data_IF_066584542772
#
_entry.id   IF_066584542772
#
_cell.length_a   1.000
_cell.length_b   1.000
_cell.length_c   1.000
_cell.angle_alpha   90.00
_cell.angle_beta   90.00
_cell.angle_gamma   90.00
#
_symmetry.space_group_name_H-M   'P 1'
#
loop_
_entity.id
_entity.type
_entity.pdbx_description
1 polymer ?
#
# COMPACT_ATOMS: atom_id res chain seq x y z
N UNK A 1 -21.21 12.76 17.64
CA UNK A 1 -21.04 12.32 16.44
C UNK A 1 -22.02 13.14 15.69
N UNK A 2 -22.12 13.62 14.68
CA UNK A 2 -22.69 14.49 13.85
C UNK A 2 -22.71 13.80 12.15
N UNK A 3 -23.40 14.03 11.24
CA UNK A 3 -23.55 13.89 10.50
C UNK A 3 -24.47 14.82 9.06
N UNK A 4 -23.40 15.22 7.88
CA UNK A 4 -24.19 15.66 6.74
C UNK A 4 -24.90 15.27 5.93
N UNK A 5 -26.07 15.15 5.17
CA UNK A 5 -26.52 14.39 4.08
C UNK A 5 -26.66 15.23 3.28
N UNK A 6 -25.59 14.61 1.62
CA UNK A 6 -25.61 15.64 1.08
C UNK A 6 -25.89 14.95 -0.93
N UNK A 7 -26.44 13.77 -0.24
CA UNK A 7 -26.51 13.30 -2.07
C UNK A 7 -27.88 12.15 -1.72
N UNK A 8 -28.62 12.04 -2.72
CA UNK A 8 -29.91 11.41 -2.91
C UNK A 8 -29.23 9.82 -3.96
N UNK A 9 -29.18 8.43 -3.27
CA UNK A 9 -28.76 7.48 -4.56
C UNK A 9 -30.11 6.93 -5.48
N UNK A 10 -31.48 6.59 -4.46
CA UNK A 10 -32.15 6.26 -4.89
C UNK A 10 -33.67 7.01 -4.29
N UNK A 11 -34.59 7.55 -5.29
CA UNK A 11 -35.53 7.44 -5.05
C UNK A 11 -36.98 7.04 -5.83
N UNK A 12 -37.86 6.57 -4.93
CA UNK A 12 -39.33 5.65 -5.18
C UNK A 12 -40.35 6.61 -5.56
N UNK A 13 -41.38 6.78 -5.90
CA UNK A 13 -42.62 7.54 -6.24
C UNK A 13 -42.55 8.91 -6.14
N UNK A 14 -41.15 9.38 -6.61
CA UNK A 14 -41.03 10.85 -6.85
C UNK A 14 -40.01 11.10 -7.60
N UNK A 15 -39.94 12.19 -8.80
CA UNK A 15 -39.31 12.16 -9.80
C UNK A 15 -38.60 13.79 -9.18
N UNK A 16 -37.34 13.87 -9.09
CA UNK A 16 -36.21 14.53 -8.31
C UNK A 16 -35.33 15.26 -10.04
N UNK A 17 -35.47 16.66 -10.65
CA UNK A 17 -34.74 17.33 -11.49
C UNK A 17 -33.51 18.02 -11.21
N UNK A 18 -33.50 18.30 -10.05
CA UNK A 18 -31.83 19.47 -9.39
C UNK A 18 -31.64 18.46 -8.38
N UNK A 19 -30.29 19.31 -8.13
CA UNK A 19 -29.63 18.74 -6.85
C UNK A 19 -30.02 19.28 -5.51
N UNK A 20 -30.22 21.06 -6.06
CA UNK A 20 -31.03 21.63 -4.81
C UNK A 20 -32.09 21.37 -4.69
N UNK A 21 -33.28 20.33 -5.56
CA UNK A 21 -34.29 20.12 -5.21
C UNK A 21 -34.27 18.64 -4.09
N UNK A 22 -33.14 18.02 -4.35
CA UNK A 22 -32.74 17.00 -3.65
C UNK A 22 -32.08 17.13 -2.13
N UNK A 23 -31.56 18.55 -1.93
CA UNK A 23 -31.20 18.48 -0.61
C UNK A 23 -32.67 19.01 0.27
N UNK A 24 -33.19 19.82 -0.82
CA UNK A 24 -34.51 20.41 0.18
C UNK A 24 -35.67 19.23 0.32
N UNK A 25 -35.61 18.60 -0.49
CA UNK A 25 -36.44 17.22 -0.24
C UNK A 25 -35.41 16.84 1.16
N UNK A 26 -34.08 16.02 1.36
CA UNK A 26 -34.03 15.63 2.60
C UNK A 26 -34.61 16.56 3.59
N UNK A 27 -33.45 17.68 3.72
CA UNK A 27 -34.12 18.36 4.50
C UNK A 27 -35.85 18.15 4.92
N UNK A 28 -37.09 18.52 4.28
CA UNK A 28 -37.61 18.27 4.38
C UNK A 28 -38.06 16.68 4.83
N UNK A 29 -37.63 15.79 5.11
CA UNK A 29 -37.39 14.55 5.80
C UNK A 29 -36.81 14.52 7.08
N UNK A 30 -36.56 15.42 7.72
CA UNK A 30 -35.70 15.63 9.02
C UNK A 30 -34.46 15.65 8.76
N UNK A 31 -33.53 15.13 7.83
CA UNK A 31 -32.24 14.73 7.54
C UNK A 31 -31.32 15.65 7.43
N UNK A 32 -30.38 16.16 8.80
CA UNK A 32 -29.45 16.92 8.58
C UNK A 32 -28.31 17.15 7.01
N UNK A 33 -28.84 18.00 6.76
CA UNK A 33 -28.37 18.70 5.17
C UNK A 33 -27.19 19.52 5.50
N UNK A 34 -26.08 20.04 5.19
CA UNK A 34 -24.91 21.22 5.41
C UNK A 34 -26.14 22.53 4.97
N UNK A 35 -25.91 23.53 5.91
CA UNK A 35 -26.59 24.70 6.27
C UNK A 35 -25.96 25.64 5.19
N UNK A 36 -24.80 25.40 4.59
CA UNK A 36 -24.42 25.99 3.47
C UNK A 36 -24.21 25.32 2.78
N UNK A 37 -25.06 25.57 1.33
CA UNK A 37 -25.28 25.43 -0.11
C UNK A 37 -25.16 26.97 -0.53
N UNK A 38 -24.97 26.99 -2.28
CA UNK A 38 -25.21 28.24 -2.94
C UNK A 38 -25.67 27.72 -4.18
N UNK A 39 -26.23 28.41 -4.96
CA UNK A 39 -26.54 28.04 -6.31
C UNK A 39 -26.02 29.32 -6.80
N UNK A 40 -25.57 29.10 -7.74
CA UNK A 40 -24.50 29.82 -8.60
C UNK A 40 -25.10 29.66 -10.17
N UNK A 41 -24.86 31.12 -10.77
CA UNK A 41 -25.77 30.29 -12.39
C UNK A 41 -24.02 30.59 -13.32
N UNK A 42 -22.80 31.21 -12.74
CA UNK A 42 -21.77 31.32 -13.28
C UNK A 42 -20.51 30.80 -12.93
N UNK A 43 -19.26 30.41 -13.29
CA UNK A 43 -18.54 29.86 -12.42
C UNK A 43 -17.40 30.86 -11.58
N UNK A 44 -17.35 32.08 -12.16
CA UNK A 44 -17.08 33.34 -11.34
C UNK A 44 -17.51 33.33 -10.34
N UNK A 45 -18.19 33.32 -9.81
CA UNK A 45 -19.46 33.53 -8.64
C UNK A 45 -19.10 32.01 -8.04
N UNK A 46 -19.27 30.97 -8.52
CA UNK A 46 -18.33 29.61 -7.94
C UNK A 46 -16.88 29.90 -7.16
N UNK A 47 -16.54 30.77 -7.62
CA UNK A 47 -15.41 30.65 -7.59
C UNK A 47 -14.93 31.63 -6.39
N UNK A 48 -15.27 32.85 -6.30
CA UNK A 48 -16.00 33.96 -5.24
C UNK A 48 -16.43 33.22 -3.99
N UNK A 49 -17.56 32.19 -4.23
CA UNK A 49 -18.06 31.66 -2.98
C UNK A 49 -16.81 30.58 -2.47
N UNK A 50 -16.34 29.98 -3.12
CA UNK A 50 -14.98 28.93 -2.66
C UNK A 50 -14.28 29.88 -1.84
N UNK A 51 -13.86 31.16 -2.13
CA UNK A 51 -12.96 31.67 -1.82
C UNK A 51 -13.66 32.30 -0.07
N UNK A 52 -14.54 32.91 -0.36
CA UNK A 52 -15.61 33.18 1.02
C UNK A 52 -15.80 32.10 1.91
N UNK A 53 -15.79 30.88 1.26
CA UNK A 53 -15.93 29.89 2.25
C UNK A 53 -14.57 29.56 2.70
N UNK A 54 -13.69 29.37 1.79
CA UNK A 54 -12.20 29.48 2.64
C UNK A 54 -11.63 30.24 3.62
N UNK A 55 -11.79 31.73 3.09
CA UNK A 55 -11.72 32.82 4.11
C UNK A 55 -12.14 32.80 5.98
N UNK A 56 -13.65 31.45 5.64
CA UNK A 56 -14.43 31.48 6.45
C UNK A 56 -14.01 30.38 7.17
N UNK A 57 -13.72 29.57 7.07
CA UNK A 57 -13.47 28.04 7.33
C UNK A 57 -12.99 27.79 8.87
N UNK A 58 -12.22 28.87 9.16
CA UNK A 58 -11.81 28.92 10.87
C UNK A 58 -13.20 29.33 12.28
N UNK A 59 -14.20 29.94 11.25
CA UNK A 59 -15.68 30.37 12.01
C UNK A 59 -16.50 28.75 12.32
N UNK A 60 -16.28 27.75 11.54
CA UNK A 60 -16.68 26.85 11.41
C UNK A 60 -16.69 26.20 12.50
N UNK A 61 -17.81 25.27 13.50
CA UNK A 61 -17.89 24.52 14.06
C UNK A 61 -17.12 22.94 13.68
N UNK A 62 -17.18 22.52 12.51
CA UNK A 62 -16.33 21.86 11.87
C UNK A 62 -15.21 21.45 11.40
N UNK A 63 -14.38 20.96 10.87
CA UNK A 63 -13.21 21.53 10.12
C UNK A 63 -13.85 20.60 8.50
N UNK A 64 -13.01 21.57 7.41
CA UNK A 64 -13.39 20.95 6.11
C UNK A 64 -12.11 21.25 5.08
N UNK A 65 -11.65 20.64 4.50
CA UNK A 65 -10.94 20.31 3.16
C UNK A 65 -10.78 21.01 1.96
N UNK A 66 -11.76 21.66 1.80
CA UNK A 66 -12.25 21.84 0.92
C UNK A 66 -13.84 22.26 0.47
N UNK A 67 -13.80 23.25 -0.55
CA UNK A 67 -15.15 23.13 -1.35
C UNK A 67 -15.87 22.18 -2.60
N UNK A 68 -16.96 21.68 -2.67
CA UNK A 68 -17.46 20.74 -3.78
C UNK A 68 -18.40 21.29 -4.52
N UNK A 69 -18.06 21.63 -6.31
CA UNK A 69 -18.60 22.18 -6.67
C UNK A 69 -19.62 20.86 -8.22
N UNK A 70 -20.93 21.39 -7.92
CA UNK A 70 -21.48 20.52 -8.66
C UNK A 70 -22.70 21.18 -9.40
N UNK A 71 -22.82 20.05 -10.53
CA UNK A 71 -23.90 20.39 -11.69
C UNK A 71 -25.17 20.28 -11.30
N UNK A 72 -26.05 21.34 -11.16
CA UNK A 72 -27.42 21.08 -10.51
C UNK A 72 -28.43 20.26 -11.30
N UNK A 73 -28.09 20.64 -12.54
CA UNK A 73 -29.51 19.90 -13.17
C UNK A 73 -28.95 18.21 -13.08
N UNK A 74 -29.85 17.44 -13.03
CA UNK A 74 -29.81 15.49 -13.03
C UNK A 74 -29.25 15.23 -14.91
N UNK A 75 -30.26 15.89 -15.38
CA UNK A 75 -30.20 15.67 -17.00
C UNK A 75 -28.58 15.76 -17.78
N UNK A 76 -27.97 16.60 -17.12
CA UNK A 76 -26.76 17.43 -17.66
C UNK A 76 -26.08 15.96 -16.93
N UNK A 77 -26.08 15.59 -15.58
CA UNK A 77 -25.22 14.84 -14.96
C UNK A 77 -25.13 13.28 -15.87
N UNK A 78 -26.17 12.61 -16.24
CA UNK A 78 -26.14 11.73 -16.80
C UNK A 78 -25.55 11.76 -18.39
N UNK A 79 -25.79 13.01 -19.19
CA UNK A 79 -25.45 13.18 -20.34
C UNK A 79 -23.57 13.32 -20.03
N UNK A 80 -23.02 13.74 -18.74
CA UNK A 80 -21.62 14.12 -18.55
C UNK A 80 -21.00 12.58 -18.26
N UNK A 81 -21.96 12.05 -17.04
CA UNK A 81 -21.28 10.56 -17.10
C UNK A 81 -20.05 10.65 -16.15
N UNK A 82 -19.75 9.82 -15.93
CA UNK A 82 -18.62 9.32 -15.16
C UNK A 82 -17.05 8.69 -16.11
N UNK A 83 -16.19 8.69 -15.18
CA UNK A 83 -14.82 7.62 -15.33
C UNK A 83 -14.58 6.54 -14.54
N UNK A 84 -13.43 5.62 -14.61
CA UNK A 84 -13.43 4.66 -13.85
C UNK A 84 -13.68 4.90 -12.32
N UNK A 85 -13.63 6.48 -11.75
CA UNK A 85 -13.09 6.37 -10.61
C UNK A 85 -13.92 7.87 -10.29
N UNK A 86 -14.52 8.32 -10.67
CA UNK A 86 -14.47 9.96 -10.28
C UNK A 86 -15.85 10.39 -11.61
N UNK A 87 -17.13 11.24 -10.82
CA UNK A 87 -18.17 11.77 -11.86
C UNK A 87 -17.27 12.77 -12.64
N UNK A 88 -17.76 13.28 -13.79
CA UNK A 88 -17.43 14.33 -14.62
C UNK A 88 -18.23 15.64 -14.58
N UNK A 89 -19.52 15.57 -13.82
CA UNK A 89 -19.93 16.66 -13.62
C UNK A 89 -20.22 17.13 -11.87
N UNK A 90 -18.89 16.78 -11.32
CA UNK A 90 -18.76 17.45 -9.73
C UNK A 90 -16.87 17.22 -9.31
N UNK A 91 -16.29 18.49 -9.13
CA UNK A 91 -15.37 18.28 -8.69
C UNK A 91 -14.91 18.77 -7.15
N UNK A 92 -13.43 18.07 -6.80
CA UNK A 92 -13.56 19.16 -4.64
C UNK A 92 -12.61 20.32 -5.49
N UNK A 93 -12.91 21.22 -4.69
CA UNK A 93 -11.22 22.09 -4.45
C UNK A 93 -11.15 22.43 -2.99
N UNK A 94 -9.77 21.86 -3.19
CA UNK A 94 -9.19 21.67 -1.67
C UNK A 94 -8.52 23.09 -1.52
N UNK A 95 -8.89 23.15 -0.02
CA UNK A 95 -7.85 23.93 0.16
C UNK A 95 -6.25 24.10 0.41
N UNK A 96 -5.40 25.18 0.23
CA UNK A 96 -4.21 24.89 0.90
C UNK A 96 -3.89 24.82 1.91
N UNK A 97 -3.17 23.22 2.36
CA UNK A 97 -2.81 22.70 4.04
C UNK A 97 -3.25 23.69 5.03
N UNK A 98 -3.14 24.14 5.98
CA UNK A 98 -2.79 24.89 7.04
C UNK A 98 -1.86 24.56 7.22
N UNK A 99 -0.68 25.64 7.14
CA UNK A 99 0.66 25.88 7.58
C UNK A 99 1.03 26.64 8.82
N UNK A 100 1.70 26.09 9.93
CA UNK A 100 2.35 26.76 10.84
C UNK A 100 4.04 26.62 11.08
N UNK A 101 4.39 27.66 11.91
CA UNK A 101 5.44 27.46 12.20
C UNK A 101 5.76 27.40 13.79
N UNK A 102 6.95 26.23 13.71
CA UNK A 102 7.81 26.29 15.57
C UNK A 102 8.75 25.67 15.23
N UNK A 103 9.52 25.63 16.46
CA UNK A 103 11.01 25.36 16.47
C UNK A 103 11.47 23.84 16.33
N UNK A 104 12.10 23.76 15.38
CA UNK A 104 13.02 22.65 15.29
C UNK A 104 13.97 22.20 16.21
N UNK A 105 13.95 21.60 17.37
CA UNK A 105 14.73 20.69 18.60
C UNK A 105 15.49 19.92 18.20
N UNK A 106 15.26 19.02 17.52
CA UNK A 106 16.28 17.87 17.40
C UNK A 106 15.96 17.05 15.84
N UNK A 107 16.75 16.39 15.17
CA UNK A 107 17.03 15.31 14.27
C UNK A 107 17.02 14.10 14.75
N UNK A 108 16.12 12.77 14.41
CA UNK A 108 16.25 11.88 15.24
C UNK A 108 16.19 10.91 13.32
N UNK A 109 17.49 9.73 13.87
CA UNK A 109 17.87 9.41 12.61
C UNK A 109 17.21 7.72 12.97
N UNK A 110 16.35 7.14 12.37
CA UNK A 110 15.77 5.86 12.43
C UNK A 110 17.12 5.00 11.12
N UNK A 111 16.63 3.51 11.90
CA UNK A 111 17.50 2.38 10.95
C UNK A 111 16.70 2.32 10.28
N UNK A 112 16.21 1.94 8.81
CA UNK A 112 14.94 1.32 8.14
C UNK A 112 15.41 -0.44 8.50
N UNK A 113 14.32 -0.86 8.08
CA UNK A 113 14.24 -2.60 7.69
C UNK A 113 15.47 -2.62 6.84
N UNK A 114 15.91 -2.28 5.90
CA UNK A 114 17.08 -2.29 4.72
C UNK A 114 17.75 -1.55 5.15
N UNK A 115 18.51 -1.36 6.12
CA UNK A 115 19.51 -0.40 6.85
C UNK A 115 19.25 1.25 6.60
N UNK A 116 18.60 1.39 5.79
CA UNK A 116 18.40 3.14 4.98
C UNK A 116 18.33 4.08 6.49
N UNK A 117 19.25 5.03 7.07
CA UNK A 117 18.97 6.12 7.61
C UNK A 117 17.87 7.11 7.23
N UNK A 118 16.75 6.72 7.76
CA UNK A 118 16.25 8.01 7.74
C UNK A 118 15.70 8.93 9.06
N UNK A 119 15.88 10.06 8.37
CA UNK A 119 15.94 11.33 9.36
C UNK A 119 14.24 11.83 9.52
N UNK A 120 14.39 12.37 10.71
CA UNK A 120 13.26 12.53 11.56
C UNK A 120 13.19 13.89 12.06
N UNK A 121 12.41 15.07 11.61
CA UNK A 121 12.63 16.22 12.40
C UNK A 121 11.21 16.31 13.37
N UNK A 122 12.14 16.33 14.84
CA UNK A 122 11.61 16.32 15.91
C UNK A 122 11.22 18.11 16.52
N UNK A 123 10.04 18.88 16.48
CA UNK A 123 9.45 20.39 16.83
C UNK A 123 8.82 20.39 18.10
N UNK A 124 8.48 21.48 18.56
CA UNK A 124 7.53 21.59 19.14
C UNK A 124 6.36 21.46 18.74
N UNK A 125 5.47 21.31 19.37
CA UNK A 125 4.17 20.39 19.70
C UNK A 125 3.33 21.54 18.76
N UNK A 126 2.84 21.45 17.26
CA UNK A 126 1.84 22.16 16.96
C UNK A 126 0.31 21.55 16.74
N UNK A 127 -0.34 22.25 16.81
CA UNK A 127 -1.70 21.57 16.33
C UNK A 127 -2.00 22.65 15.05
N UNK A 128 -2.45 21.09 13.86
CA UNK A 128 -2.56 21.15 12.94
C UNK A 128 -3.46 20.10 11.87
N UNK A 129 -4.66 20.79 11.25
CA UNK A 129 -5.52 19.78 10.90
C UNK A 129 -6.34 18.60 11.75
N UNK A 130 -6.70 19.22 12.45
CA UNK A 130 -7.13 18.24 14.40
C UNK A 130 -6.65 17.51 15.05
N UNK A 131 -5.10 17.46 14.73
CA UNK A 131 -4.07 16.95 15.81
C UNK A 131 -3.22 17.52 15.87
N UNK A 132 -2.46 17.49 17.16
CA UNK A 132 -1.17 17.78 17.38
C UNK A 132 -0.09 16.97 16.69
N UNK A 133 1.15 17.58 16.49
CA UNK A 133 1.91 17.14 15.54
C UNK A 133 3.29 18.00 16.02
N UNK A 134 3.97 16.50 16.70
CA UNK A 134 5.48 16.82 16.85
C UNK A 134 6.72 16.22 16.24
N UNK A 135 6.63 15.74 15.24
CA UNK A 135 7.38 14.69 14.49
C UNK A 135 7.27 14.72 12.57
N UNK A 136 8.09 15.07 12.27
CA UNK A 136 7.53 14.37 10.43
C UNK A 136 9.29 13.88 9.50
N UNK A 137 9.00 13.33 8.87
CA UNK A 137 10.04 12.30 7.67
C UNK A 137 10.81 13.94 7.33
N UNK A 138 11.83 13.34 7.04
CA UNK A 138 12.27 14.38 6.50
C UNK A 138 13.44 13.65 5.01
N UNK A 139 12.92 12.47 4.79
CA UNK A 139 13.08 11.55 3.81
C UNK A 139 14.60 11.38 3.47
N UNK A 140 15.84 11.86 3.31
CA UNK A 140 17.06 11.74 3.31
C UNK A 140 17.97 12.96 3.50
N UNK A 141 19.19 12.69 3.60
CA UNK A 141 20.15 13.54 3.56
C UNK A 141 20.02 14.87 2.54
N UNK A 142 19.53 14.75 1.06
CA UNK A 142 19.65 15.73 0.16
C UNK A 142 18.16 16.48 0.32
N UNK A 143 17.19 16.43 0.95
CA UNK A 143 16.48 17.01 1.57
C UNK A 143 16.64 17.98 2.74
N UNK A 144 17.59 17.48 3.85
CA UNK A 144 17.83 18.12 4.75
C UNK A 144 18.96 19.60 3.88
N UNK A 145 19.49 19.09 3.40
CA UNK A 145 20.73 19.67 2.34
C UNK A 145 19.56 20.83 1.83
N UNK A 146 18.99 20.36 1.18
CA UNK A 146 18.19 21.63 0.16
C UNK A 146 16.75 22.60 1.29
N UNK A 147 17.08 22.34 1.97
CA UNK A 147 16.17 22.79 2.86
C UNK A 147 17.53 23.71 4.24
N UNK A 148 18.34 23.22 3.99
CA UNK A 148 18.67 23.99 5.03
C UNK A 148 19.16 24.47 6.48
N UNK A 149 18.31 22.98 6.94
CA UNK A 149 17.69 22.94 7.93
C UNK A 149 18.93 23.28 9.59
N UNK A 150 18.98 23.61 9.88
CA UNK A 150 19.90 23.88 11.22
C UNK A 150 18.80 23.29 12.54
N UNK A 151 19.28 22.88 13.51
CA UNK A 151 19.00 22.85 14.77
C UNK A 151 18.62 23.99 15.48
N UNK A 152 17.46 24.63 15.80
CA UNK A 152 16.77 25.73 16.61
C UNK A 152 16.27 26.38 15.34
N UNK A 153 16.37 26.15 14.34
CA UNK A 153 15.33 27.02 13.34
C UNK A 153 13.97 26.98 13.49
N UNK A 154 13.19 27.94 13.35
CA UNK A 154 11.98 28.31 12.75
C UNK A 154 11.53 27.74 11.61
N UNK A 155 11.12 26.53 11.83
CA UNK A 155 10.75 26.06 10.47
C UNK A 155 9.11 25.81 10.05
N UNK A 156 8.90 25.95 8.71
CA UNK A 156 7.14 25.34 8.52
C UNK A 156 7.09 24.11 8.48
N UNK A 157 5.72 23.68 8.95
CA UNK A 157 4.89 22.37 8.88
C UNK A 157 3.91 22.58 8.21
N UNK A 158 3.58 21.54 7.73
CA UNK A 158 1.95 21.20 7.38
C UNK A 158 1.57 19.70 7.00
N UNK A 159 0.88 19.45 6.94
CA UNK A 159 -0.30 18.07 6.86
C UNK A 159 -0.49 17.78 4.94
N UNK A 160 0.38 17.00 4.37
CA UNK A 160 0.54 16.32 3.32
C UNK A 160 -1.55 15.48 3.15
N UNK A 161 -2.31 15.56 2.70
CA UNK A 161 -3.30 15.05 2.10
C UNK A 161 -4.00 15.35 3.94
N UNK A 162 -4.02 16.48 4.77
CA UNK A 162 -4.64 16.30 6.05
C UNK A 162 -4.30 15.47 7.22
N UNK A 163 -3.25 14.77 6.82
CA UNK A 163 -2.87 13.04 7.36
C UNK A 163 -1.25 13.31 7.73
N UNK A 164 -0.64 13.11 7.12
CA UNK A 164 1.01 13.16 7.07
C UNK A 164 1.75 14.29 7.38
N UNK A 165 2.41 14.49 8.48
CA UNK A 165 3.14 16.03 8.68
C UNK A 165 3.88 16.21 8.01
N UNK A 166 4.78 16.94 7.25
CA UNK A 166 5.74 17.57 6.13
C UNK A 166 6.58 19.25 7.02
N UNK A 167 8.11 18.90 6.82
CA UNK A 167 8.25 20.14 6.45
C UNK A 167 8.52 20.79 5.46
N UNK A 168 7.92 22.23 5.09
CA UNK A 168 8.16 23.00 3.98
C UNK A 168 9.00 23.72 3.48
N UNK A 169 9.90 24.05 4.81
CA UNK A 169 11.12 25.22 4.52
C UNK A 169 11.16 25.70 5.57
N UNK A 170 12.15 26.25 6.07
CA UNK A 170 13.26 27.32 7.04
C UNK A 170 12.53 28.87 6.90
N UNK A 171 11.93 29.72 8.20
CA UNK A 171 11.85 30.86 8.23
C UNK A 171 12.23 31.52 8.66
N UNK A 172 12.84 31.37 9.31
CA UNK A 172 14.33 31.50 10.53
C UNK A 172 15.28 30.67 10.91
N UNK A 173 16.39 30.94 10.46
CA UNK A 173 17.54 30.15 11.18
C UNK A 173 17.73 31.06 12.32
N UNK A 174 18.24 30.16 13.33
CA UNK A 174 19.10 30.58 14.20
C UNK A 174 20.00 30.60 14.36
N UNK A 175 20.46 32.10 15.22
CA UNK A 175 22.44 32.68 14.81
C UNK A 175 23.20 31.10 15.12
N UNK A 176 23.93 31.72 14.39
CA UNK A 176 25.58 30.36 14.93
C UNK A 176 24.83 29.24 14.50
N UNK A 177 23.76 29.02 14.24
CA UNK A 177 23.67 27.64 13.83
C UNK A 177 23.82 27.15 12.89
N UNK A 178 24.70 25.99 12.90
CA UNK A 178 24.92 24.96 11.06
C UNK A 178 24.38 23.84 10.90
N UNK A 179 24.50 24.14 9.69
CA UNK A 179 23.62 22.83 9.45
C UNK A 179 23.33 21.44 9.29
N UNK A 180 23.02 20.76 9.55
CA UNK A 180 22.64 19.05 9.90
C UNK A 180 23.31 18.49 9.36
N UNK A 181 24.17 17.86 9.70
CA UNK A 181 25.15 16.55 9.15
C UNK A 181 23.71 15.38 9.44
N UNK A 182 24.06 14.41 8.20
CA UNK A 182 23.37 13.02 8.89
C UNK A 182 25.17 12.28 9.20
N UNK A 183 24.81 11.20 10.03
CA UNK A 183 25.92 10.85 10.57
C UNK A 183 26.84 9.64 9.90
N UNK A 184 28.16 9.71 10.39
CA UNK A 184 28.71 8.93 9.20
C UNK A 184 28.50 7.65 9.95
N UNK A 185 28.23 7.23 11.14
CA UNK A 185 27.89 6.01 11.45
C UNK A 185 26.85 5.81 11.89
N UNK A 186 26.44 4.25 11.78
CA UNK A 186 24.77 3.72 12.19
C UNK A 186 24.84 3.83 13.49
N UNK A 187 23.68 4.78 14.30
CA UNK A 187 23.31 5.37 15.01
C UNK A 187 22.71 3.98 16.51
N UNK A 188 23.04 2.75 15.41
CA UNK A 188 22.22 1.71 16.21
C UNK A 188 23.35 0.50 16.50
N UNK A 189 24.60 0.85 15.53
CA UNK A 189 24.97 -0.73 15.77
C UNK A 189 26.73 0.23 15.62
N UNK A 190 27.00 1.52 15.64
CA UNK A 190 28.44 2.01 15.20
C UNK A 190 29.32 1.62 13.58
N UNK A 191 27.90 0.50 13.47
CA UNK A 191 29.03 0.79 11.69
C UNK A 191 28.86 1.68 10.70
N UNK A 192 29.96 2.07 9.33
CA UNK A 192 29.88 3.18 9.05
C UNK A 192 28.78 3.02 8.04
N UNK A 193 27.89 3.87 7.87
CA UNK A 193 27.31 4.26 6.89
C UNK A 193 27.75 4.80 5.21
N UNK A 194 27.31 3.86 4.45
CA UNK A 194 27.39 4.24 3.15
C UNK A 194 26.47 4.98 2.35
N UNK A 195 26.63 5.51 1.39
CA UNK A 195 26.04 5.67 0.24
C UNK A 195 25.81 5.00 -0.54
N UNK A 196 24.66 3.84 -1.36
CA UNK A 196 25.32 2.57 -2.32
C UNK A 196 24.90 3.58 -4.05
N UNK A 197 26.07 2.79 -4.76
CA UNK A 197 25.89 3.40 -6.01
C UNK A 197 24.24 3.58 -6.37
N UNK A 198 23.86 4.83 -7.06
CA UNK A 198 22.59 5.23 -7.45
C UNK A 198 21.73 5.24 -6.37
N UNK A 199 21.54 5.03 -5.38
CA UNK A 199 20.76 6.06 -4.29
C UNK A 199 21.59 7.08 -3.79
N UNK A 200 20.03 7.93 -3.17
CA UNK A 200 20.39 9.17 -2.67
C UNK A 200 20.48 8.88 -0.91
N UNK A 201 20.29 7.93 -1.00
CA UNK A 201 19.74 6.98 0.97
C UNK A 201 20.96 6.41 1.36
N UNK A 202 21.40 7.11 2.20
CA UNK A 202 22.64 6.90 3.44
C UNK A 202 22.05 5.36 4.27
N UNK A 203 22.62 4.44 4.09
CA UNK A 203 22.87 3.50 4.22
C UNK A 203 23.14 2.33 5.71
N UNK A 204 22.82 1.64 6.57
CA UNK A 204 23.69 0.70 7.30
C UNK A 204 24.05 -0.64 6.56
N UNK A 205 25.43 -1.12 6.20
CA UNK A 205 25.27 -2.33 5.64
C UNK A 205 25.61 -3.03 6.24
N UNK A 206 25.86 -3.46 7.89
CA UNK A 206 25.95 -4.17 8.92
C UNK A 206 24.58 -4.94 9.08
N UNK A 207 25.24 -6.34 8.50
CA UNK A 207 24.10 -7.68 8.40
C UNK A 207 23.66 -7.85 9.98
N UNK A 208 24.34 -7.57 11.02
CA UNK A 208 24.32 -7.74 12.27
C UNK A 208 24.23 -6.15 12.84
N UNK A 209 23.63 -5.81 12.33
CA UNK A 209 22.85 -4.06 12.92
C UNK A 209 21.65 -4.78 13.64
N UNK A 210 21.68 -3.95 15.07
CA UNK A 210 20.13 -4.99 15.69
C UNK A 210 18.97 -4.00 15.84
N UNK A 211 19.08 -2.72 15.04
CA UNK A 211 17.77 -1.79 14.61
C UNK A 211 17.25 -3.03 13.38
N UNK A 212 17.96 -3.09 12.64
CA UNK A 212 17.62 -3.97 11.15
C UNK A 212 17.07 -5.38 11.68
N UNK A 213 17.89 -6.01 12.50
CA UNK A 213 17.27 -7.60 13.44
C UNK A 213 15.86 -7.21 13.92
N UNK A 214 15.62 -6.45 14.42
CA UNK A 214 14.26 -5.54 15.34
C UNK A 214 13.28 -5.63 14.27
N UNK A 215 13.60 -4.88 13.48
CA UNK A 215 12.74 -4.59 12.37
C UNK A 215 12.15 -5.61 11.17
N UNK A 216 13.04 -6.32 11.18
CA UNK A 216 13.09 -7.76 10.08
C UNK A 216 11.95 -8.55 10.99
N UNK A 217 12.32 -9.02 12.32
CA UNK A 217 11.66 -9.61 13.23
C UNK A 217 10.38 -9.31 13.00
N UNK A 218 9.65 -7.83 13.30
CA UNK A 218 8.54 -6.65 13.65
C UNK A 218 7.91 -6.69 12.03
N UNK A 219 8.99 -6.52 10.94
CA UNK A 219 8.04 -7.61 9.92
C UNK A 219 7.91 -8.82 9.89
N UNK A 220 8.60 -9.77 10.25
CA UNK A 220 8.11 -11.14 9.88
C UNK A 220 7.27 -11.79 10.39
N UNK A 221 6.68 -11.16 11.97
CA UNK A 221 5.36 -11.04 12.38
C UNK A 221 4.26 -10.20 11.85
N UNK A 222 4.18 -9.32 11.12
CA UNK A 222 2.94 -8.69 10.78
C UNK A 222 2.27 -9.32 10.17
N UNK A 223 0.51 -8.91 9.84
CA UNK A 223 -0.28 -9.33 9.38
C UNK A 223 -0.67 -9.86 8.01
N UNK A 224 0.53 -9.31 7.47
CA UNK A 224 0.82 -9.45 5.90
C UNK A 224 1.59 -10.37 5.48
N UNK A 225 3.01 -10.77 6.49
CA UNK A 225 3.58 -11.81 6.73
C UNK A 225 2.91 -13.15 7.26
N UNK A 226 3.80 -13.53 8.29
CA UNK A 226 3.50 -14.79 9.11
C UNK A 226 2.61 -14.19 10.49
N UNK A 227 1.76 -13.30 9.89
CA UNK A 227 0.50 -13.13 11.24
C UNK A 227 0.74 -13.60 12.53
N UNK A 228 1.90 -13.17 12.96
CA UNK A 228 1.87 -13.79 14.39
C UNK A 228 1.16 -12.97 15.53
N UNK A 229 0.28 -13.01 15.37
CA UNK A 229 -0.63 -12.28 16.47
C UNK A 229 0.21 -11.83 18.12
N UNK A 230 -0.22 -11.26 18.63
CA UNK A 230 0.59 -10.85 20.01
C UNK A 230 1.91 -10.25 20.21
N UNK A 231 3.36 -10.66 18.75
CA UNK A 231 4.45 -9.78 18.60
C UNK A 231 4.19 -8.81 17.66
N UNK A 232 3.90 -7.68 18.57
CA UNK A 232 4.06 -6.46 18.37
C UNK A 232 5.34 -5.65 18.60
N UNK A 233 5.25 -4.60 18.39
CA UNK A 233 6.93 -3.93 18.28
C UNK A 233 7.44 -3.68 19.48
N UNK A 234 7.11 -3.56 20.71
CA UNK A 234 6.92 -3.17 22.07
C UNK A 234 7.59 -4.39 22.64
N UNK A 235 6.76 -5.89 21.89
CA UNK A 235 7.32 -7.17 22.50
C UNK A 235 9.01 -7.75 21.96
N UNK A 236 8.35 -7.53 20.39
CA UNK A 236 9.63 -7.75 19.58
C UNK A 236 11.00 -6.81 20.36
N UNK A 237 10.80 -5.92 20.67
CA UNK A 237 11.64 -4.78 21.29
C UNK A 237 11.95 -5.85 22.47
N UNK A 238 11.49 -5.87 23.45
CA UNK A 238 11.74 -6.70 24.71
C UNK A 238 12.39 -8.10 24.21
N UNK A 239 12.37 -8.70 23.24
CA UNK A 239 12.70 -9.92 23.03
C UNK A 239 13.98 -9.97 22.57
N UNK A 240 14.47 -8.66 21.62
CA UNK A 240 16.02 -8.27 21.06
C UNK A 240 16.47 -7.79 22.20
N UNK A 241 16.15 -6.79 23.25
CA UNK A 241 16.77 -6.07 24.23
C UNK A 241 17.56 -6.93 25.21
N UNK A 242 16.55 -8.45 25.83
CA UNK A 242 16.84 -9.45 26.62
C UNK A 242 17.88 -10.12 25.60
N UNK A 243 18.31 -10.02 24.44
CA UNK A 243 18.76 -11.45 23.53
C UNK A 243 18.45 -12.59 23.51
N UNK A 244 16.93 -12.64 23.68
CA UNK A 244 16.53 -13.90 23.56
C UNK A 244 15.97 -14.41 21.88
N UNK A 245 16.12 -13.09 21.00
CA UNK A 245 15.46 -13.18 19.58
C UNK A 245 16.80 -12.30 19.24
N UNK A 246 17.54 -12.80 18.05
CA UNK A 246 18.33 -12.14 16.81
C UNK A 246 17.84 -12.17 15.43
N UNK A 247 17.17 -13.21 15.71
CA UNK A 247 16.98 -13.32 13.99
C UNK A 247 15.36 -13.76 13.89
N UNK A 248 14.61 -13.95 12.91
CA UNK A 248 12.97 -15.07 13.19
C UNK A 248 12.90 -16.70 13.46
N UNK A 249 14.00 -16.96 12.93
CA UNK A 249 14.10 -18.41 13.27
C UNK A 249 13.77 -18.72 15.24
N UNK A 250 14.94 -18.01 15.88
CA UNK A 250 15.10 -18.12 17.10
C UNK A 250 13.09 -17.83 17.83
N UNK A 251 12.28 -16.97 17.34
CA UNK A 251 10.96 -16.93 17.66
C UNK A 251 10.21 -18.55 17.87
N UNK A 252 10.62 -19.43 16.94
CA UNK A 252 10.57 -20.81 17.49
C UNK A 252 11.04 -21.45 18.25
N UNK A 253 11.70 -21.27 18.74
CA UNK A 253 12.76 -21.80 19.95
C UNK A 253 12.80 -20.77 21.45
N UNK A 254 11.35 -19.90 21.11
CA UNK A 254 11.17 -19.31 22.88
C UNK A 254 10.15 -20.20 23.50
N UNK A 255 10.73 -20.44 24.79
CA UNK A 255 9.69 -20.97 26.01
C UNK A 255 8.85 -19.99 26.97
N UNK A 256 7.65 -20.42 27.21
CA UNK A 256 7.12 -19.98 28.34
C UNK A 256 7.86 -19.38 29.33
N UNK A 257 8.48 -20.17 29.92
CA UNK A 257 9.61 -19.44 31.12
C UNK A 257 10.00 -17.88 30.41
N UNK A 258 10.54 -18.17 29.44
CA UNK A 258 11.88 -16.65 28.71
C UNK A 258 10.27 -15.77 28.48
N UNK A 259 9.37 -15.72 28.28
CA UNK A 259 8.64 -15.12 27.99
C UNK A 259 7.77 -14.36 29.13
N UNK A 260 7.50 -15.34 29.90
CA UNK A 260 7.69 -14.51 31.44
C UNK A 260 8.36 -13.61 32.39
N UNK A 261 9.63 -13.39 31.41
CA UNK A 261 10.58 -12.21 31.94
C UNK A 261 9.89 -11.18 31.23
N UNK A 262 9.94 -10.93 30.08
CA UNK A 262 9.11 -10.00 29.77
C UNK A 262 7.85 -8.58 30.57
N UNK A 263 7.83 -7.55 30.12
CA UNK A 263 7.16 -6.92 31.19
C UNK A 263 5.53 -7.47 30.42
N UNK A 264 4.93 -6.91 31.20
CA UNK A 264 3.31 -7.05 31.36
C UNK A 264 3.07 -8.95 30.73
N UNK A 265 3.95 -9.69 30.57
CA UNK A 265 3.58 -11.19 30.30
C UNK A 265 3.23 -11.69 31.45
N UNK A 266 2.04 -12.14 31.38
CA UNK A 266 1.54 -13.65 31.87
C UNK A 266 1.51 -14.78 31.60
N UNK A 267 1.27 -15.99 32.00
CA UNK A 267 0.88 -17.44 31.58
C UNK A 267 -0.04 -17.17 30.35
N UNK A 268 -1.10 -16.54 30.41
CA UNK A 268 -2.19 -16.46 29.20
C UNK A 268 -1.90 -15.90 27.92
N UNK A 269 -0.97 -15.08 27.79
CA UNK A 269 -0.45 -14.17 27.27
C UNK A 269 1.01 -14.73 26.94
N UNK A 270 1.63 -15.40 27.48
CA UNK A 270 2.84 -16.14 26.60
C UNK A 270 2.12 -16.96 25.94
N UNK A 271 1.40 -17.52 26.59
CA UNK A 271 0.31 -19.26 25.98
C UNK A 271 0.00 -18.70 24.81
N UNK A 272 -0.69 -17.33 24.44
CA UNK A 272 -1.41 -17.34 23.36
C UNK A 272 -0.40 -16.59 21.87
N UNK A 273 0.54 -16.06 22.72
CA UNK A 273 2.02 -15.81 21.58
C UNK A 273 2.61 -17.24 20.66
N UNK A 274 3.33 -18.30 22.33
CA UNK A 274 3.53 -19.19 21.70
C UNK A 274 2.82 -20.64 20.46
N UNK A 275 1.37 -20.26 20.91
CA UNK A 275 0.26 -20.55 19.51
C UNK A 275 0.47 -19.68 18.77
N UNK A 276 0.35 -18.86 18.38
CA UNK A 276 0.55 -17.84 17.33
C UNK A 276 1.55 -18.24 16.70
N UNK A 277 2.81 -18.34 16.91
CA UNK A 277 3.42 -17.97 16.65
C UNK A 277 3.88 -20.39 16.31
N UNK A 278 3.43 -21.33 16.60
CA UNK A 278 3.42 -22.29 16.30
C UNK A 278 2.38 -22.24 15.03
N UNK A 279 1.09 -22.04 15.27
CA UNK A 279 0.38 -21.77 14.02
C UNK A 279 0.31 -21.12 12.47
N UNK A 280 1.40 -19.95 12.93
CA UNK A 280 2.13 -19.22 11.90
C UNK A 280 3.02 -20.19 10.71
N UNK A 281 3.41 -21.10 11.69
CA UNK A 281 4.52 -22.68 10.52
C UNK A 281 3.21 -22.79 9.69
N UNK A 282 1.69 -23.25 9.65
CA UNK A 282 1.19 -23.43 8.85
C UNK A 282 0.78 -22.46 7.53
N UNK A 283 1.29 -20.85 7.49
CA UNK A 283 1.09 -20.16 6.58
C UNK A 283 2.14 -20.58 5.32
N UNK A 284 1.14 -20.10 4.51
CA UNK A 284 1.46 -20.34 2.73
C UNK A 284 2.79 -19.26 2.28
N UNK A 285 3.12 -20.07 1.76
CA UNK A 285 4.68 -19.66 1.30
C UNK A 285 4.73 -18.43 0.63
N UNK A 286 4.02 -17.67 0.25
CA UNK A 286 3.69 -16.56 -0.22
C UNK A 286 3.84 -15.54 1.05
N UNK A 287 3.52 -15.76 2.53
CA UNK A 287 3.37 -15.04 3.52
C UNK A 287 5.21 -15.37 3.71
N UNK A 288 5.82 -16.28 3.73
CA UNK A 288 7.12 -16.33 4.22
C UNK A 288 7.88 -15.40 3.48
N UNK A 289 7.91 -15.56 2.09
CA UNK A 289 8.43 -14.59 1.04
C UNK A 289 8.66 -13.45 0.85
N UNK A 290 7.16 -13.14 1.62
CA UNK A 290 6.65 -11.71 1.78
C UNK A 290 7.76 -11.70 3.28
N UNK A 291 7.25 -12.44 4.82
CA UNK A 291 8.45 -12.22 5.80
C UNK A 291 9.75 -11.96 5.63
N UNK A 292 10.63 -12.87 4.41
CA UNK A 292 12.25 -12.48 4.42
C UNK A 292 12.54 -10.98 4.40
N UNK A 293 11.75 -9.75 3.69
CA UNK A 293 11.75 -8.70 3.94
C UNK A 293 12.73 -8.12 2.94
N UNK A 294 13.16 -9.35 1.53
CA UNK A 294 13.86 -9.07 0.43
C UNK A 294 13.61 -7.74 -0.02
N UNK A 295 15.10 -7.34 -0.36
CA UNK A 295 14.53 -6.38 -1.32
C UNK A 295 14.10 -5.92 -2.31
N UNK A 296 12.89 -4.99 -3.06
CA UNK A 296 12.11 -4.92 -3.71
C UNK A 296 11.03 -5.91 -4.33
N UNK A 297 10.75 -6.46 -3.13
CA UNK A 297 9.86 -7.63 -3.23
C UNK A 297 9.08 -7.75 -1.81
N UNK A 298 7.86 -6.42 -2.67
CA UNK A 298 6.77 -7.04 -1.63
C UNK A 298 5.78 -7.83 -1.65
N UNK A 299 4.24 -7.64 -1.22
CA UNK A 299 3.81 -8.92 -0.73
C UNK A 299 2.84 -9.83 -2.32
N UNK A 300 2.54 -8.09 -3.43
CA UNK A 300 2.48 -9.21 -4.45
C UNK A 300 3.60 -9.76 -5.33
N UNK A 301 4.79 -9.43 -4.79
CA UNK A 301 5.84 -10.37 -6.16
C UNK A 301 5.85 -11.50 -4.99
N UNK A 302 6.08 -11.25 -4.02
CA UNK A 302 6.50 -12.67 -2.97
C UNK A 302 5.19 -13.87 -3.39
N UNK A 303 3.90 -13.18 -3.17
CA UNK A 303 2.69 -14.29 -3.99
C UNK A 303 3.11 -14.71 -5.43
N UNK A 304 4.02 -14.00 -6.37
CA UNK A 304 4.27 -14.33 -7.55
C UNK A 304 5.19 -15.28 -7.37
N UNK A 305 6.31 -14.94 -6.65
CA UNK A 305 7.28 -16.22 -6.62
C UNK A 305 6.61 -17.39 -6.34
N UNK A 306 6.08 -17.36 -5.03
CA UNK A 306 5.60 -18.42 -4.51
C UNK A 306 4.52 -19.18 -5.27
N UNK A 307 3.99 -18.76 -6.12
CA UNK A 307 2.81 -19.42 -6.98
C UNK A 307 3.55 -20.19 -8.25
N UNK A 308 4.73 -19.18 -8.65
CA UNK A 308 5.26 -19.41 -10.35
C UNK A 308 6.17 -20.61 -9.75
N UNK A 309 6.67 -21.02 -8.16
CA UNK A 309 8.23 -21.99 -8.21
C UNK A 309 7.44 -23.32 -7.17
N UNK A 310 6.31 -22.82 -6.73
CA UNK A 310 5.91 -23.98 -5.82
C UNK A 310 6.28 -24.55 -4.49
N UNK A 311 7.84 -24.58 -4.46
CA UNK A 311 8.92 -24.54 -2.79
C UNK A 311 9.55 -23.42 -2.89
N UNK A 312 9.92 -23.10 -1.40
CA UNK A 312 11.22 -22.01 -1.15
C UNK A 312 12.16 -22.66 -2.11
N UNK A 313 12.75 -24.25 -1.90
CA UNK A 313 13.90 -24.54 -2.39
C UNK A 313 13.80 -24.56 -4.19
N UNK A 314 12.72 -24.46 -4.70
CA UNK A 314 12.84 -24.28 -6.51
C UNK A 314 12.89 -22.86 -6.50
N UNK A 315 12.71 -21.93 -5.63
CA UNK A 315 12.78 -20.31 -5.69
C UNK A 315 14.34 -20.41 -5.41
N UNK A 316 15.23 -21.16 -4.80
CA UNK A 316 16.96 -21.07 -3.78
C UNK A 316 17.37 -21.54 -5.39
N UNK A 317 17.12 -22.27 -6.04
CA UNK A 317 17.96 -22.89 -7.11
C UNK A 317 17.72 -22.22 -8.51
N UNK A 318 16.39 -20.72 -8.42
CA UNK A 318 16.07 -20.33 -9.39
C UNK A 318 17.32 -19.52 -10.15
N UNK A 319 17.59 -19.20 -11.12
CA UNK A 319 18.53 -18.53 -11.88
C UNK A 319 17.87 -16.97 -11.84
N UNK A 320 18.39 -15.83 -11.80
CA UNK A 320 18.42 -14.59 -12.08
C UNK A 320 16.84 -14.44 -13.37
N UNK A 321 17.10 -15.03 -14.61
CA UNK A 321 16.65 -15.54 -16.06
C UNK A 321 15.69 -16.25 -15.47
N UNK A 322 15.45 -16.88 -14.70
CA UNK A 322 14.21 -17.72 -14.27
C UNK A 322 13.28 -17.21 -14.13
N UNK A 323 13.79 -16.58 -12.32
CA UNK A 323 12.85 -15.16 -12.13
C UNK A 323 12.17 -13.87 -12.53
N UNK A 324 13.33 -13.30 -13.65
CA UNK A 324 12.63 -12.62 -14.93
C UNK A 324 12.24 -12.65 -15.59
N UNK A 325 11.52 -14.26 -15.96
CA UNK A 325 10.67 -14.69 -16.99
C UNK A 325 8.68 -14.53 -16.11
N UNK A 326 8.74 -14.35 -15.02
CA UNK A 326 7.37 -13.44 -14.06
C UNK A 326 7.35 -12.39 -14.50
N UNK A 327 5.85 -12.34 -14.94
CA UNK A 327 5.16 -10.71 -15.46
C UNK A 327 5.39 -9.81 -13.94
N UNK A 328 5.80 -8.97 -14.31
CA UNK A 328 5.69 -7.76 -13.03
C UNK A 328 7.27 -8.10 -12.31
N UNK A 329 7.98 -9.08 -12.70
CA UNK A 329 9.67 -9.00 -12.64
C UNK A 329 10.17 -8.14 -13.27
N UNK A 330 11.10 -7.22 -12.91
CA UNK A 330 12.31 -6.83 -14.11
C UNK A 330 13.96 -7.31 -13.40
N UNK A 331 14.62 -6.82 -13.80
CA UNK A 331 16.21 -7.51 -13.48
C UNK A 331 16.55 -7.27 -12.23
N UNK A 332 16.08 -5.84 -11.45
CA UNK A 332 16.67 -5.21 -10.14
C UNK A 332 15.70 -6.25 -9.06
N UNK A 333 15.08 -6.88 -9.55
CA UNK A 333 13.66 -7.83 -8.53
C UNK A 333 14.33 -9.42 -8.87
N UNK A 334 14.70 -9.33 -9.77
CA UNK A 334 15.18 -11.13 -10.15
C UNK A 334 16.65 -11.43 -9.14
N UNK A 335 17.92 -9.97 -9.57
CA UNK A 335 18.91 -10.03 -9.15
C UNK A 335 18.56 -9.96 -7.37
N UNK A 336 17.91 -9.29 -6.49
CA UNK A 336 17.95 -9.04 -4.99
C UNK A 336 16.94 -10.34 -4.53
N UNK A 337 16.41 -11.12 -5.46
CA UNK A 337 16.23 -13.00 -4.84
C UNK A 337 17.41 -13.74 -4.94
N UNK A 338 18.66 -13.32 -5.73
CA UNK A 338 19.27 -14.69 -6.02
C UNK A 338 20.23 -14.20 -4.91
N UNK A 339 21.14 -12.71 -4.77
CA UNK A 339 21.67 -12.08 -3.93
C UNK A 339 20.99 -12.14 -2.47
N UNK A 340 20.49 -12.03 -2.18
CA UNK A 340 19.17 -12.64 -1.02
C UNK A 340 19.20 -14.28 -0.79
N UNK A 341 19.43 -15.12 -1.56
CA UNK A 341 19.66 -16.66 -1.19
C UNK A 341 21.20 -17.02 -1.29
N UNK A 342 21.50 -16.17 -1.50
CA UNK A 342 23.62 -16.52 -2.16
C UNK A 342 24.55 -16.40 -0.86
N UNK A 343 23.70 -15.73 0.47
CA UNK A 343 24.20 -15.25 1.38
C UNK A 343 24.52 -16.16 2.69
N UNK A 344 25.57 -16.26 3.13
CA UNK A 344 25.35 -18.11 3.83
C UNK A 344 24.38 -17.45 5.53
N UNK A 345 24.31 -16.41 5.43
CA UNK A 345 23.38 -15.75 6.74
C UNK A 345 21.85 -15.99 6.32
N UNK A 346 21.66 -16.01 5.20
CA UNK A 346 20.06 -16.36 4.26
C UNK A 346 20.06 -17.99 4.44
N UNK A 347 20.91 -18.67 3.99
CA UNK A 347 20.75 -20.43 4.50
C UNK A 347 21.11 -21.05 5.47
N UNK A 348 21.61 -20.21 6.47
CA UNK A 348 21.07 -20.73 7.71
C UNK A 348 20.02 -20.30 8.22
N UNK A 349 19.38 -19.30 7.97
CA UNK A 349 18.02 -18.48 8.75
C UNK A 349 16.87 -20.08 7.97
N UNK A 350 17.37 -20.13 6.88
CA UNK A 350 16.19 -21.37 5.79
C UNK A 350 16.34 -22.25 6.45
N UNK A 351 17.31 -22.87 7.00
CA UNK A 351 17.46 -24.32 7.65
C UNK A 351 16.89 -23.95 8.79
N UNK A 352 16.98 -23.14 9.81
CA UNK A 352 16.26 -22.91 11.44
C UNK A 352 15.10 -23.03 11.35
N UNK A 353 14.41 -22.55 10.28
CA UNK A 353 13.12 -22.08 9.70
C UNK A 353 12.40 -23.79 9.35
N UNK A 354 13.00 -24.18 8.10
CA UNK A 354 12.30 -25.58 7.75
C UNK A 354 12.75 -26.82 8.97
N UNK A 355 14.15 -26.79 10.23
CA UNK A 355 13.77 -27.37 11.12
C UNK A 355 12.92 -27.16 12.36
N UNK A 356 12.74 -26.06 12.36
CA UNK A 356 11.50 -25.84 13.27
C UNK A 356 10.02 -25.84 12.83
N UNK A 357 9.74 -27.01 11.45
CA UNK A 357 8.76 -27.12 10.97
C UNK A 357 7.73 -25.68 10.00
N UNK A 358 9.21 -25.15 9.43
CA UNK A 358 8.01 -23.94 8.50
C UNK A 358 7.23 -24.16 7.41
N UNK A 359 6.35 -24.28 7.09
CA UNK A 359 5.91 -24.45 5.82
C UNK A 359 6.65 -24.10 4.56
N UNK A 360 7.48 -24.65 3.92
CA UNK A 360 8.24 -24.09 2.63
C UNK A 360 7.43 -24.39 1.07
N UNK A 361 6.05 -24.68 1.45
CA UNK A 361 5.24 -25.30 0.37
C UNK A 361 4.22 -23.93 0.04
N UNK A 362 4.38 -23.91 -1.47
CA UNK A 362 3.14 -23.20 -1.85
C UNK A 362 1.69 -24.34 -1.54
N UNK A 363 0.54 -23.77 -1.24
CA UNK A 363 -0.45 -24.33 -0.95
C UNK A 363 -1.91 -24.07 -1.59
N UNK A 364 -1.01 -23.40 -2.85
CA UNK A 364 -2.37 -23.02 -3.43
C UNK A 364 -2.93 -23.56 -4.77
N UNK A 365 -4.09 -23.47 -5.20
CA UNK A 365 -4.27 -24.35 -6.75
C UNK A 365 -3.27 -24.25 -7.65
N UNK A 366 -2.37 -24.77 -8.42
CA UNK A 366 -1.48 -24.20 -9.57
C UNK A 366 -2.36 -23.85 -10.67
N UNK A 367 -2.44 -22.54 -11.09
CA UNK A 367 -2.71 -22.20 -12.52
C UNK A 367 -2.69 -23.29 -13.24
N UNK A 368 -4.09 -23.50 -14.51
CA UNK A 368 -3.62 -24.08 -15.82
C UNK A 368 -2.74 -23.52 -16.32
N UNK A 369 -1.57 -23.93 -17.73
CA UNK A 369 -1.15 -23.48 -18.43
C UNK A 369 -1.98 -23.19 -19.73
N UNK A 370 -2.95 -23.66 -20.03
CA UNK A 370 -3.51 -23.53 -21.26
C UNK A 370 -3.92 -22.29 -21.91
N UNK A 371 -3.56 -20.96 -20.88
CA UNK A 371 -4.04 -19.71 -21.43
C UNK A 371 -2.34 -18.77 -21.24
N UNK A 372 -1.65 -19.55 -20.68
CA UNK A 372 -0.14 -19.02 -20.18
C UNK A 372 0.28 -17.68 -21.59
N UNK A 373 0.79 -16.85 -21.22
CA UNK A 373 1.01 -16.07 -22.23
C UNK A 373 0.37 -15.17 -22.82
N UNK A 374 -0.90 -15.78 -22.84
CA UNK A 374 -2.70 -14.90 -23.47
C UNK A 374 -2.93 -14.46 -23.00
N UNK A 375 -3.14 -12.83 -23.36
CA UNK A 375 -3.95 -11.98 -22.82
C UNK A 375 -5.48 -12.05 -23.78
N UNK A 376 -6.44 -12.08 -22.65
CA UNK A 376 -8.07 -12.36 -23.14
C UNK A 376 -8.91 -11.00 -22.64
N UNK A 377 -9.93 -10.24 -23.60
CA UNK A 377 -11.05 -9.54 -22.93
C UNK A 377 -12.45 -10.14 -23.28
N UNK A 378 -12.80 -9.51 -22.08
CA UNK A 378 -14.05 -9.79 -21.82
C UNK A 378 -14.88 -9.38 -22.71
N UNK A 379 -16.23 -9.07 -23.26
CA UNK A 379 -16.77 -8.33 -23.91
C UNK A 379 -18.29 -8.42 -23.92
N UNK A 380 -19.54 -8.04 -23.87
CA UNK A 380 -20.95 -8.44 -23.81
C UNK A 380 -21.29 -9.67 -22.80
N UNK A 381 -22.64 -9.81 -22.70
CA UNK A 381 -22.91 -10.81 -21.44
C UNK A 381 -22.77 -12.12 -22.56
N UNK A 382 -22.08 -12.80 -21.42
CA UNK A 382 -22.22 -14.06 -21.48
C UNK A 382 -23.54 -15.25 -21.24
N UNK A 383 -23.69 -16.06 -21.66
CA UNK A 383 -24.87 -17.51 -21.52
C UNK A 383 -24.44 -17.70 -20.42
N UNK A 384 -22.96 -17.94 -19.64
CA UNK A 384 -23.33 -19.17 -18.29
C UNK A 384 -22.35 -18.61 -17.47
N UNK A 385 -21.47 -17.73 -17.61
CA UNK A 385 -20.39 -16.74 -16.95
C UNK A 385 -20.88 -15.42 -16.57
N UNK A 386 -20.77 -14.98 -15.94
CA UNK A 386 -20.47 -13.72 -15.29
C UNK A 386 -18.95 -13.20 -15.82
N UNK A 387 -18.84 -11.90 -16.07
CA UNK A 387 -18.04 -11.92 -17.09
C UNK A 387 -16.76 -11.56 -15.54
N UNK A 388 -17.06 -11.25 -14.45
CA UNK A 388 -16.21 -11.66 -13.54
C UNK A 388 -15.56 -13.11 -13.19
N UNK A 389 -16.46 -14.21 -13.55
CA UNK A 389 -16.04 -15.45 -13.56
C UNK A 389 -15.21 -15.77 -14.55
N UNK A 390 -15.50 -15.38 -15.60
CA UNK A 390 -14.96 -15.47 -17.02
C UNK A 390 -13.16 -15.19 -16.93
N UNK A 391 -13.49 -14.21 -16.36
CA UNK A 391 -11.98 -13.44 -16.26
C UNK A 391 -11.04 -14.02 -15.22
N UNK A 392 -12.10 -14.52 -13.88
CA UNK A 392 -11.17 -15.29 -12.96
C UNK A 392 -10.69 -16.88 -13.50
N UNK A 393 -11.62 -17.40 -14.30
CA UNK A 393 -11.13 -18.55 -14.97
C UNK A 393 -10.25 -18.24 -16.56
N UNK A 394 -9.86 -17.08 -17.01
CA UNK A 394 -8.89 -16.63 -17.40
C UNK A 394 -7.85 -16.84 -16.50
N UNK A 395 -7.50 -16.07 -15.68
CA UNK A 395 -6.36 -16.18 -14.75
C UNK A 395 -6.20 -17.73 -14.09
N UNK A 396 -7.29 -18.24 -13.54
CA UNK A 396 -6.81 -19.35 -13.03
C UNK A 396 -6.38 -20.88 -14.19
N UNK A 397 -6.36 -20.67 -15.53
CA UNK A 397 -5.87 -21.11 -16.46
C UNK A 397 -4.73 -20.40 -16.93
N UNK A 398 -3.93 -19.05 -15.95
CA UNK A 398 -2.80 -18.78 -16.71
C UNK A 398 -2.67 -17.68 -17.75
N UNK A 399 -3.45 -17.30 -18.29
CA UNK A 399 -4.13 -16.31 -19.17
C UNK A 399 -4.04 -14.83 -18.11
N UNK A 400 -3.91 -13.72 -19.14
CA UNK A 400 -4.47 -12.03 -18.24
C UNK A 400 -5.78 -11.95 -19.01
N UNK A 401 -6.35 -11.48 -18.09
CA UNK A 401 -7.63 -10.77 -18.09
C UNK A 401 -6.94 -9.19 -18.37
N UNK A 402 -7.77 -8.50 -19.31
CA UNK A 402 -7.68 -7.15 -19.77
C UNK A 402 -8.89 -6.50 -20.06
N UNK A 403 -8.86 -5.36 -19.11
CA UNK A 403 -10.62 -4.28 -19.73
C UNK A 403 -10.11 -3.75 -21.01
N UNK A 404 -9.45 -3.73 -21.76
CA UNK A 404 -9.02 -3.18 -22.97
C UNK A 404 -8.98 -4.00 -23.99
N UNK A 405 -9.03 -4.01 -25.53
CA UNK A 405 -8.37 -4.62 -26.59
C UNK A 405 -7.05 -3.66 -27.19
N UNK A 406 -6.20 -4.51 -27.57
CA UNK A 406 -5.01 -3.92 -28.00
C UNK A 406 -4.10 -4.74 -28.63
N UNK A 407 -3.42 -4.44 -29.61
CA UNK A 407 -2.43 -5.32 -30.31
C UNK A 407 -1.71 -6.41 -29.82
N UNK A 408 -1.75 -6.38 -28.38
CA UNK A 408 -0.86 -7.55 -27.78
C UNK A 408 -2.11 -8.75 -27.29
N UNK A 409 -3.49 -8.14 -27.28
CA UNK A 409 -4.70 -9.31 -27.23
C UNK A 409 -4.71 -10.66 -27.89
N UNK A 410 -4.26 -11.46 -27.23
CA UNK A 410 -4.68 -12.70 -28.01
C UNK A 410 -6.00 -13.27 -28.40
N UNK A 411 -6.97 -12.81 -27.42
CA UNK A 411 -8.59 -13.58 -28.24
C UNK A 411 -9.36 -12.21 -27.35
N UNK A 412 -10.40 -11.98 -28.03
CA UNK A 412 -11.89 -11.38 -27.21
C UNK A 412 -12.78 -12.62 -26.86
N UNK A 413 -13.22 -12.40 -25.91
CA UNK A 413 -14.02 -13.62 -25.07
C UNK A 413 -15.43 -12.54 -25.57
N UNK A 414 -16.41 -12.89 -26.59
CA UNK A 414 -17.69 -11.94 -27.10
C UNK A 414 -19.20 -12.62 -26.64
N UNK A 415 -19.67 -12.25 -26.03
CA UNK A 415 -20.97 -12.58 -25.23
C UNK A 415 -21.86 -11.84 -25.82
N UNK A 416 -23.49 -11.87 -25.75
CA UNK A 416 -24.49 -10.85 -26.60
C UNK A 416 -24.14 -9.48 -26.04
N UNK A 417 -24.85 -8.54 -27.29
CA UNK A 417 -24.63 -7.02 -26.79
C UNK A 417 -23.02 -6.86 -26.63
N UNK A 418 -21.97 -7.60 -27.48
CA UNK A 418 -20.43 -6.86 -27.35
C UNK A 418 -20.39 -6.04 -28.19
N UNK A 419 -20.60 -4.37 -27.43
CA UNK A 419 -20.36 -3.72 -28.02
C UNK A 419 -18.95 -2.92 -28.58
N UNK A 420 -18.21 -1.52 -28.26
CA UNK A 420 -17.13 -1.02 -28.58
C UNK A 420 -16.00 -1.68 -29.09
N UNK A 421 -15.74 -3.13 -27.97
CA UNK A 421 -14.61 -3.95 -28.10
C UNK A 421 -14.34 -4.90 -29.11
N UNK A 422 -15.90 -5.28 -29.25
CA UNK A 422 -15.87 -6.07 -29.95
C UNK A 422 -15.58 -5.78 -31.67
N UNK A 423 -15.90 -4.33 -31.77
CA UNK A 423 -15.65 -3.83 -32.94
C UNK A 423 -14.17 -3.11 -33.12
N UNK A 424 -13.49 -3.25 -32.03
CA UNK A 424 -12.28 -2.69 -32.36
C UNK A 424 -11.48 -4.20 -32.05
N UNK A 425 -11.84 -5.36 -31.76
CA UNK A 425 -11.17 -6.48 -32.12
C UNK A 425 -10.98 -6.81 -33.19
N UNK A 426 -12.06 -6.89 -33.99
CA UNK A 426 -12.36 -6.77 -35.41
C UNK A 426 -11.40 -5.73 -36.44
N UNK A 427 -11.31 -4.68 -35.55
CA UNK A 427 -10.48 -3.42 -36.46
C UNK A 427 -8.92 -3.96 -36.41
N UNK A 428 -8.59 -4.44 -35.17
CA UNK A 428 -7.29 -4.64 -34.86
C UNK A 428 -6.87 -6.71 -35.55
N UNK A 429 -7.40 -7.32 -35.77
CA UNK A 429 -7.76 -8.13 -36.49
C UNK A 429 -7.07 -9.02 -35.21
N UNK A 430 -7.78 -9.29 -33.94
CA UNK A 430 -7.71 -10.17 -33.11
C UNK A 430 -8.24 -11.23 -32.72
N UNK A 431 -8.74 -12.50 -33.22
CA UNK A 431 -9.42 -13.23 -32.71
C UNK A 431 -10.74 -13.13 -31.70
N UNK A 432 -12.03 -13.35 -32.22
CA UNK A 432 -13.06 -13.51 -30.98
C UNK A 432 -13.39 -14.53 -30.81
N UNK A 433 -13.45 -15.24 -29.89
CA UNK A 433 -14.15 -16.74 -29.16
C UNK A 433 -15.58 -16.25 -28.70
N UNK A 434 -16.40 -17.24 -29.05
CA UNK A 434 -17.39 -17.42 -28.14
C UNK A 434 -17.27 -17.85 -26.84
N UNK A 435 -18.39 -17.89 -25.87
CA UNK A 435 -17.98 -18.44 -24.37
C UNK A 435 -17.95 -19.68 -24.47
N UNK A 436 -18.20 -20.76 -25.52
CA UNK A 436 -18.85 -21.99 -26.06
C UNK A 436 -17.17 -22.37 -26.17
N UNK A 437 -16.23 -21.67 -27.23
CA UNK A 437 -14.95 -21.73 -27.77
C UNK A 437 -14.10 -21.86 -26.58
N UNK A 438 -14.41 -20.36 -25.88
CA UNK A 438 -13.34 -20.20 -24.63
C UNK A 438 -13.71 -21.65 -23.41
N UNK A 439 -14.41 -21.54 -23.23
CA UNK A 439 -14.63 -23.24 -21.97
C UNK A 439 -13.75 -24.43 -22.90
N UNK A 440 -14.11 -24.72 -24.11
CA UNK A 440 -13.66 -25.53 -24.74
C UNK A 440 -11.66 -25.70 -24.66
N UNK A 441 -11.59 -24.21 -24.32
CA UNK A 441 -10.27 -24.56 -25.01
C UNK A 441 -9.40 -24.11 -23.05
N UNK A 442 -10.46 -24.01 -22.26
CA UNK A 442 -10.27 -24.55 -20.85
C UNK A 442 -10.17 -25.74 -19.81
N UNK A 443 -11.16 -26.23 -20.47
CA UNK A 443 -11.87 -27.93 -20.67
C UNK A 443 -10.32 -28.93 -20.46
N UNK A 444 -10.12 -29.39 -19.53
CA UNK A 444 -9.75 -30.71 -18.83
C UNK A 444 -9.37 -31.71 -20.39
N UNK A 445 -7.97 -32.16 -20.98
CA UNK A 445 -8.06 -33.32 -21.64
C UNK A 445 -8.17 -34.62 -20.81
N UNK A 446 -9.67 -35.26 -20.64
CA UNK A 446 -9.63 -35.97 -19.85
C UNK A 446 -9.14 -37.42 -20.53
N UNK A 447 -8.00 -37.45 -21.31
CA UNK A 447 -6.71 -38.72 -21.56
C UNK A 447 -5.77 -38.88 -21.10
N UNK A 448 -5.25 -38.41 -20.10
CA UNK A 448 -4.38 -39.48 -19.07
C UNK A 448 -5.05 -39.14 -17.89
N UNK A 449 -6.15 -40.40 -17.55
CA UNK A 449 -5.80 -41.17 -16.32
C UNK A 449 -4.57 -42.28 -15.64
#
# INVERSE_FOLDING_TARGET
MSIFVFNVQQVRGRELTSHAESLDYLKSLGLPVSPRYHIVHDIEDAIAEIEQIGQNRAALDFDMDGAVIKVNNFAQRELLGSTNKFPRWAIAFKYPPEVKETTLRSIEVGVGRTGVLTPTACFDPVFLAGTTVSRATLHNEDFIRQLGLCIGDTIQVRKAGDIIPEVIGVTRHEPDAQPYQMPEFCPSCGAPAVHLEDEAALRCVNPECPAQALRNIIHFASRDAMDIDGLGTMVATQLVDKGLVHSAADLYDLTIEQLLTLEKFKEKSANNLLQAIEASKQNNLDKLMFAFGIRNIGDKAAALLAEHFGSLQAIREATEEQIGEIDGFGGVMAQSVTEFFAKDGTTDLVHRLADAGVNMQWKGEPKGDKLAGKTLVVTGTLETLSRSEAEALIVKNGGKASGSVSKKTAYVVAGAAAGSKLTKAQALGVPVLTEVEFLAMIAEDKSQQ
#
